data_IF_163663336716
#
_entry.id   IF_163663336716
#
_cell.length_a   1.000
_cell.length_b   1.000
_cell.length_c   1.000
_cell.angle_alpha   90.00
_cell.angle_beta   90.00
_cell.angle_gamma   90.00
#
_symmetry.space_group_name_H-M   'P 1'
#
loop_
_entity.id
_entity.type
_entity.pdbx_description
1 polymer ?
#
# COMPACT_ATOMS: atom_id res chain seq x y z
N UNK A 1 2.69 -18.20 4.24
CA UNK A 1 0.94 -18.11 3.21
C UNK A 1 1.59 -17.72 1.66
N UNK A 2 1.04 -18.67 0.94
CA UNK A 2 1.44 -18.88 -0.26
C UNK A 2 -0.02 -17.98 -0.90
N UNK A 3 0.78 -16.80 -1.56
CA UNK A 3 -0.03 -15.87 -2.26
C UNK A 3 -0.39 -15.95 -3.86
N UNK A 4 -0.84 -16.71 -4.07
CA UNK A 4 -0.52 -17.80 -5.22
C UNK A 4 -2.36 -16.85 -6.34
N UNK A 5 -3.31 -16.66 -5.05
CA UNK A 5 -4.27 -15.90 -5.47
C UNK A 5 -4.47 -14.78 -4.80
N UNK A 6 -3.56 -14.02 -3.92
CA UNK A 6 -3.88 -12.81 -3.97
C UNK A 6 -4.14 -11.77 -4.91
N UNK A 7 -4.60 -10.80 -4.56
CA UNK A 7 -5.30 -9.16 -5.24
C UNK A 7 -4.77 -8.51 -4.89
N UNK A 8 -4.68 -7.05 -5.62
CA UNK A 8 -4.63 -5.62 -5.23
C UNK A 8 -5.57 -5.67 -3.86
N UNK A 9 -6.77 -5.59 -3.78
CA UNK A 9 -7.73 -5.53 -2.95
C UNK A 9 -7.39 -5.98 -1.35
N UNK A 10 -6.62 -7.37 -1.54
CA UNK A 10 -6.21 -8.21 -0.63
C UNK A 10 -5.40 -7.58 0.63
N UNK A 11 -4.09 -6.90 -0.75
CA UNK A 11 -3.04 -5.98 -0.46
C UNK A 11 -3.67 -4.93 0.93
N UNK A 12 -4.83 -4.00 -0.05
CA UNK A 12 -5.59 -3.57 0.87
C UNK A 12 -6.17 -3.11 1.86
N UNK A 13 -6.97 -4.62 1.72
CA UNK A 13 -7.52 -4.92 3.17
C UNK A 13 -6.59 -5.38 4.42
N UNK A 14 -5.68 -6.30 3.78
CA UNK A 14 -4.55 -6.72 4.86
C UNK A 14 -3.75 -5.51 5.63
N UNK A 15 -3.96 -3.98 5.08
CA UNK A 15 -3.52 -2.95 5.76
C UNK A 15 -4.59 -1.86 6.30
N UNK A 16 -5.77 -2.69 6.00
CA UNK A 16 -6.94 -1.56 6.95
C UNK A 16 -7.59 -2.56 8.13
N UNK A 17 -7.32 -3.78 7.83
CA UNK A 17 -6.90 -4.91 9.14
C UNK A 17 -5.87 -4.51 10.08
N UNK A 18 -4.37 -4.05 9.53
CA UNK A 18 -3.36 -3.87 10.12
C UNK A 18 -3.83 -2.71 11.07
N UNK A 19 -4.27 -1.55 10.42
CA UNK A 19 -4.33 -0.36 11.21
C UNK A 19 -5.33 -0.72 11.71
N UNK A 20 -6.93 -0.77 11.74
CA UNK A 20 -7.87 -1.35 12.57
C UNK A 20 -7.81 -1.66 13.63
N UNK A 21 -6.57 -2.57 14.23
CA UNK A 21 -6.09 -3.34 15.06
C UNK A 21 -5.19 -2.06 15.97
N UNK A 22 -4.79 -1.65 15.36
CA UNK A 22 -3.76 -0.19 16.28
C UNK A 22 -4.88 0.95 16.83
N UNK A 23 -5.75 1.06 15.52
CA UNK A 23 -6.60 2.24 15.79
C UNK A 23 -8.14 1.57 17.46
N UNK A 24 -7.97 0.31 17.32
CA UNK A 24 -8.19 -0.59 18.76
C UNK A 24 -7.08 -0.36 19.68
N UNK A 25 -6.36 0.11 19.92
CA UNK A 25 -5.51 0.34 20.92
C UNK A 25 -5.63 1.88 21.36
N UNK A 26 -5.10 2.42 20.21
CA UNK A 26 -4.77 3.96 20.25
C UNK A 26 -6.41 4.49 18.98
N UNK A 27 -7.06 5.21 19.50
CA UNK A 27 -8.81 5.41 18.89
C UNK A 27 -8.06 6.98 18.05
N UNK A 28 -7.78 7.74 18.78
CA UNK A 28 -6.97 9.06 18.91
C UNK A 28 -5.89 9.69 18.00
N UNK A 29 -4.94 8.24 17.58
CA UNK A 29 -3.76 8.58 17.36
C UNK A 29 -3.90 9.08 15.74
N UNK A 30 -3.09 10.23 15.59
CA UNK A 30 -3.84 11.01 14.35
C UNK A 30 -3.10 10.38 12.64
N UNK A 31 -1.65 9.39 13.05
CA UNK A 31 -0.97 9.11 11.93
C UNK A 31 -2.03 7.89 11.30
N UNK A 32 -2.64 7.17 12.66
CA UNK A 32 -3.52 6.20 11.63
C UNK A 32 -4.75 6.46 11.38
N UNK A 33 -5.65 7.39 11.77
CA UNK A 33 -6.43 8.03 11.26
C UNK A 33 -6.31 8.10 9.73
N UNK A 34 -5.22 8.80 9.85
CA UNK A 34 -4.82 9.52 8.48
C UNK A 34 -4.56 8.51 7.07
N UNK A 35 -3.67 7.69 8.15
CA UNK A 35 -3.20 5.83 6.91
C UNK A 35 -5.09 5.30 6.88
N UNK A 36 -5.69 5.39 7.81
CA UNK A 36 -6.61 4.88 7.48
C UNK A 36 -7.99 5.05 6.35
N UNK A 37 -8.02 6.35 6.22
CA UNK A 37 -8.70 7.38 5.47
C UNK A 37 -8.07 7.25 3.75
N UNK A 38 -6.76 7.10 3.93
CA UNK A 38 -6.27 6.95 2.26
C UNK A 38 -6.07 5.64 2.13
N UNK A 39 -6.02 4.50 2.95
CA UNK A 39 -6.33 3.07 2.43
C UNK A 39 -8.13 2.87 2.10
N UNK A 40 -8.74 3.82 3.03
CA UNK A 40 -9.91 3.51 2.28
C UNK A 40 -10.78 3.90 1.25
N UNK A 41 -10.06 5.21 1.06
CA UNK A 41 -9.86 6.14 -0.71
C UNK A 41 -9.53 4.95 -1.79
N UNK A 42 -8.15 4.39 -1.28
CA UNK A 42 -7.66 3.65 -2.45
C UNK A 42 -8.89 2.49 -2.62
N UNK A 43 -9.29 1.76 -1.48
CA UNK A 43 -10.33 0.62 -1.85
C UNK A 43 -11.49 0.96 -2.63
N UNK A 44 -11.98 1.97 -1.92
CA UNK A 44 -12.88 2.40 -3.18
C UNK A 44 -12.65 2.52 -4.62
N UNK A 45 -11.98 3.10 -5.16
CA UNK A 45 -11.27 2.83 -6.20
C UNK A 45 -11.33 2.10 -6.97
N UNK A 46 -10.78 0.66 -6.38
CA UNK A 46 -10.45 -0.75 -6.74
C UNK A 46 -12.09 -1.37 -6.43
N UNK A 47 -12.76 -0.72 -6.02
CA UNK A 47 -14.44 -1.51 -6.20
C UNK A 47 -14.91 -0.86 -6.69
N UNK A 48 -14.28 0.28 -7.40
CA UNK A 48 -14.89 0.88 -8.59
C UNK A 48 -16.33 1.99 -8.11
N UNK A 49 -16.04 2.45 -6.62
CA UNK A 49 -17.43 3.25 -6.10
C UNK A 49 -16.64 5.00 -6.50
N UNK A 50 -15.28 4.95 -6.62
CA UNK A 50 -14.42 6.36 -6.42
C UNK A 50 -13.99 6.05 -8.16
N UNK A 51 -13.91 7.31 -9.07
CA UNK A 51 -13.91 7.02 -10.11
C UNK A 51 -12.78 7.95 -10.22
N UNK A 52 -12.89 9.30 -9.66
CA UNK A 52 -12.02 10.03 -8.87
C UNK A 52 -10.69 9.79 -8.76
N UNK A 53 -9.56 9.20 -9.87
CA UNK A 53 -8.17 9.15 -9.32
C UNK A 53 -7.21 10.52 -9.03
N UNK A 54 -7.93 11.61 -8.99
CA UNK A 54 -7.11 13.00 -9.11
C UNK A 54 -6.44 12.95 -7.65
N UNK A 55 -6.80 12.61 -6.26
CA UNK A 55 -6.79 12.16 -4.84
C UNK A 55 -5.67 11.42 -4.85
N UNK A 56 -5.20 10.54 -5.92
CA UNK A 56 -4.11 9.65 -5.61
C UNK A 56 -2.19 10.29 -5.62
N UNK A 57 -2.31 11.19 -6.39
CA UNK A 57 -1.00 11.83 -6.06
C UNK A 57 -0.60 12.27 -4.44
N UNK A 58 -1.64 12.85 -3.97
CA UNK A 58 -1.45 13.36 -2.70
C UNK A 58 -1.49 12.54 -1.88
N UNK A 59 -1.41 10.88 -1.85
CA UNK A 59 -1.60 10.30 -0.62
C UNK A 59 0.35 10.45 -0.16
N UNK A 60 0.17 10.14 1.29
CA UNK A 60 1.64 9.94 2.06
C UNK A 60 1.70 8.92 2.46
N UNK A 61 1.40 7.25 2.27
CA UNK A 61 1.96 6.29 2.57
C UNK A 61 2.75 6.02 2.48
N UNK A 62 2.97 5.84 1.29
CA UNK A 62 5.35 5.91 1.35
C UNK A 62 5.83 6.89 2.31
N UNK A 63 5.78 7.68 2.83
CA UNK A 63 6.00 8.45 4.22
C UNK A 63 5.77 8.03 5.51
N UNK A 64 4.64 7.84 5.22
CA UNK A 64 4.00 7.25 6.85
C UNK A 64 5.12 5.57 6.91
N UNK A 65 4.83 5.04 6.25
CA UNK A 65 5.83 3.76 5.84
C UNK A 65 7.29 3.68 6.50
N UNK A 66 7.98 5.01 5.41
CA UNK A 66 9.34 5.08 5.92
C UNK A 66 9.66 5.60 6.76
N UNK A 67 8.76 6.63 7.32
CA UNK A 67 9.33 7.62 8.41
C UNK A 67 8.80 7.60 9.82
N UNK A 68 7.52 7.63 9.78
CA UNK A 68 7.09 7.37 11.30
C UNK A 68 6.70 5.68 11.71
N UNK A 69 6.62 4.68 10.63
CA UNK A 69 6.59 3.00 11.13
C UNK A 69 7.81 2.58 10.55
N UNK A 70 8.58 2.71 10.21
CA UNK A 70 9.64 2.16 10.05
C UNK A 70 10.42 1.24 10.84
N UNK A 71 10.75 2.06 11.80
CA UNK A 71 11.26 1.74 13.50
C UNK A 71 10.42 0.86 14.71
N UNK A 72 9.05 1.76 14.24
CA UNK A 72 8.14 1.66 15.75
C UNK A 72 7.26 0.26 15.24
N UNK A 73 7.08 0.00 14.41
CA UNK A 73 6.12 -0.62 13.38
C UNK A 73 6.33 -1.06 12.32
N UNK A 74 7.38 -2.04 11.90
CA UNK A 74 7.67 -2.81 10.77
C UNK A 74 6.88 -3.46 9.52
N UNK A 75 5.80 -4.33 10.54
CA UNK A 75 4.78 -4.78 10.51
C UNK A 75 3.65 -3.36 9.55
N UNK A 76 3.23 -2.54 9.69
CA UNK A 76 2.70 -2.05 9.46
C UNK A 76 3.20 -0.87 8.26
N UNK A 77 4.26 -0.28 8.85
CA UNK A 77 5.32 -0.03 7.35
C UNK A 77 5.15 -0.92 6.33
N UNK A 78 5.38 -2.37 6.60
CA UNK A 78 4.92 -3.11 5.03
C UNK A 78 3.56 -3.19 4.47
N UNK A 79 2.82 -3.10 5.48
CA UNK A 79 1.60 -2.88 4.72
C UNK A 79 1.51 -1.54 3.89
N UNK A 80 1.29 -0.65 4.50
CA UNK A 80 1.44 0.69 3.78
C UNK A 80 2.34 1.10 2.73
N UNK A 81 3.76 0.49 2.95
CA UNK A 81 4.55 0.39 1.53
C UNK A 81 3.76 -0.32 0.33
N UNK A 82 3.42 -1.23 0.70
CA UNK A 82 2.85 -2.52 -0.44
C UNK A 82 1.29 -1.58 -1.24
N UNK A 83 0.44 -0.91 0.12
CA UNK A 83 -0.40 0.00 -0.75
C UNK A 83 -0.74 1.10 -1.17
N UNK A 84 0.81 1.78 -1.04
CA UNK A 84 1.77 2.71 -2.32
C UNK A 84 2.06 2.23 -2.81
N UNK A 85 2.56 1.24 -3.39
CA UNK A 85 3.06 0.55 -4.22
C UNK A 85 1.56 0.40 -5.46
N UNK A 86 0.81 -0.15 -4.99
CA UNK A 86 -0.29 -0.02 -5.62
C UNK A 86 -0.87 1.32 -6.01
N UNK A 87 -1.24 1.95 -4.93
CA UNK A 87 -1.47 3.26 -5.63
C UNK A 87 -0.70 4.35 -6.44
N UNK A 88 0.51 4.00 -6.65
CA UNK A 88 1.49 4.58 -7.88
C UNK A 88 1.33 4.17 -9.11
N UNK A 89 0.66 2.97 -8.87
CA UNK A 89 0.86 2.03 -10.32
C UNK A 89 -0.70 2.49 -10.83
N UNK A 90 -1.31 2.53 -10.28
CA UNK A 90 -2.97 3.29 -10.20
C UNK A 90 -3.06 4.41 -11.06
N UNK A 91 -2.15 5.50 -10.30
CA UNK A 91 -1.94 6.76 -10.25
C UNK A 91 -1.46 6.91 -12.27
N UNK A 92 -0.40 6.21 -12.71
CA UNK A 92 0.26 5.78 -14.04
C UNK A 92 -0.91 4.78 -14.84
N UNK A 93 -2.05 4.74 -14.28
CA UNK A 93 -3.28 3.95 -15.50
C UNK A 93 -1.94 2.45 -15.97
N UNK A 94 -1.00 2.21 -15.13
CA UNK A 94 -0.46 0.59 -15.13
C UNK A 94 -1.49 -0.39 -14.48
N UNK A 95 -1.04 -1.46 -15.44
CA UNK A 95 -1.49 -2.80 -15.14
C UNK A 95 -0.58 -2.77 -13.52
N UNK A 96 -1.55 -3.47 -12.33
CA UNK A 96 -1.17 -3.74 -11.31
C UNK A 96 -0.69 -4.54 -11.33
N UNK A 97 0.94 -5.01 -10.74
CA UNK A 97 1.98 -5.94 -10.48
C UNK A 97 1.89 -5.94 -8.81
N UNK A 98 1.65 -7.03 -8.30
CA UNK A 98 1.27 -7.37 -6.93
C UNK A 98 3.07 -7.32 -6.28
N UNK A 99 2.76 -6.75 -5.02
CA UNK A 99 3.92 -6.79 -4.23
C UNK A 99 4.81 -8.24 -4.43
N UNK A 100 4.24 -9.55 -3.58
CA UNK A 100 5.04 -10.11 -4.61
C UNK A 100 4.87 -11.40 -5.94
N UNK A 101 4.27 -10.70 -6.93
CA UNK A 101 4.68 -11.48 -8.21
C UNK A 101 5.78 -10.44 -8.38
N UNK A 102 6.97 -11.53 -8.60
CA UNK A 102 8.06 -11.19 -8.71
C UNK A 102 8.30 -9.65 -10.27
N UNK A 103 8.85 -8.58 -9.63
CA UNK A 103 8.75 -7.49 -10.92
C UNK A 103 9.71 -7.83 -11.76
N UNK A 104 9.51 -8.65 -12.94
CA UNK A 104 10.32 -8.85 -14.25
C UNK A 104 11.77 -8.14 -14.19
N UNK A 105 10.70 -6.52 -14.11
CA UNK A 105 11.48 -5.89 -14.65
C UNK A 105 12.88 -5.17 -13.56
N UNK A 106 12.38 -5.49 -12.31
CA UNK A 106 13.44 -5.64 -10.63
C UNK A 106 14.81 -6.67 -11.22
N UNK A 107 14.20 -8.32 -11.35
CA UNK A 107 15.15 -8.76 -11.81
C UNK A 107 15.91 -8.40 -13.09
N UNK A 108 15.71 -7.51 -14.31
CA UNK A 108 16.29 -7.02 -15.10
C UNK A 108 17.18 -6.47 -15.12
N UNK A 109 16.77 -5.26 -14.20
CA UNK A 109 17.59 -4.29 -13.77
C UNK A 109 18.51 -4.96 -12.77
N UNK A 110 18.62 -5.64 -11.98
CA UNK A 110 19.38 -6.51 -11.01
C UNK A 110 20.46 -7.06 -11.89
N UNK A 111 20.02 -7.61 -12.90
CA UNK A 111 21.15 -8.49 -13.79
C UNK A 111 21.99 -7.54 -14.43
N UNK A 112 20.88 -6.54 -14.96
CA UNK A 112 21.82 -5.30 -15.28
C UNK A 112 23.12 -5.06 -14.79
N UNK A 113 22.85 -4.50 -13.55
CA UNK A 113 23.67 -3.48 -12.74
C UNK A 113 24.44 -4.34 -11.82
N UNK A 114 24.54 -5.71 -12.07
CA UNK A 114 25.51 -6.91 -11.57
C UNK A 114 27.06 -6.66 -12.64
N UNK A 115 27.58 -5.60 -13.07
CA UNK A 115 28.49 -6.17 -13.33
C UNK A 115 29.64 -5.77 -12.72
#
# INVERSE_FOLDING_TARGET
MRKENYTALDYINDAIDAINHRLEQNPIFSLYVMAKNQLDYIKSILVGIEKDKGKLHTLNLGVLASKEFHTTDAELAQHLSNANYIASQMLQGLKIILPHEQDLEYLKRQRRYRK
#
